data_IF_134931320351
#
_entry.id   IF_134931320351
#
_cell.length_a   1.000
_cell.length_b   1.000
_cell.length_c   1.000
_cell.angle_alpha   90.00
_cell.angle_beta   90.00
_cell.angle_gamma   90.00
#
_symmetry.space_group_name_H-M   'P 1'
#
loop_
_entity.id
_entity.type
_entity.pdbx_description
1 polymer ?
#
# COMPACT_ATOMS: atom_id res chain seq x y z
N UNK A 1 -2.80 -55.23 -39.75
CA UNK A 1 -2.39 -55.44 -38.63
C UNK A 1 -1.29 -54.27 -37.95
N UNK A 2 -1.46 -53.97 -36.88
CA UNK A 2 -0.73 -52.93 -36.06
C UNK A 2 0.32 -51.58 -36.26
N UNK A 3 0.76 -51.12 -36.12
CA UNK A 3 0.29 -50.71 -34.47
C UNK A 3 0.79 -48.86 -34.21
N UNK A 4 -0.21 -48.04 -33.71
CA UNK A 4 0.26 -46.59 -33.17
C UNK A 4 1.12 -46.54 -32.43
N UNK A 5 2.47 -45.56 -32.57
CA UNK A 5 3.49 -45.86 -31.20
C UNK A 5 3.59 -44.09 -31.13
N UNK A 6 2.85 -43.19 -30.95
CA UNK A 6 2.20 -42.02 -30.26
C UNK A 6 3.19 -41.79 -29.04
N UNK A 7 4.80 -41.49 -28.89
CA UNK A 7 5.05 -41.28 -27.52
C UNK A 7 4.65 -40.44 -26.80
N UNK A 8 4.10 -40.30 -25.85
CA UNK A 8 3.47 -38.97 -25.21
C UNK A 8 4.53 -38.81 -24.13
N UNK A 9 5.11 -37.65 -24.67
CA UNK A 9 6.43 -36.88 -24.36
C UNK A 9 5.23 -35.37 -23.38
N UNK A 10 4.28 -36.20 -22.50
CA UNK A 10 3.87 -34.74 -21.64
C UNK A 10 3.55 -35.86 -19.92
N UNK A 11 4.46 -35.05 -19.50
CA UNK A 11 4.51 -34.94 -17.87
C UNK A 11 5.95 -34.79 -17.53
N UNK A 12 6.39 -32.99 -16.95
CA UNK A 12 6.90 -32.66 -15.88
C UNK A 12 7.36 -31.37 -16.20
N UNK A 13 6.19 -30.80 -16.28
CA UNK A 13 6.77 -29.30 -15.88
C UNK A 13 6.49 -29.15 -14.78
N UNK A 14 8.03 -28.42 -14.06
CA UNK A 14 8.01 -28.60 -12.75
C UNK A 14 6.79 -27.11 -12.30
N UNK A 15 5.91 -27.87 -11.59
CA UNK A 15 5.08 -26.74 -10.51
C UNK A 15 5.83 -25.86 -9.65
N UNK A 16 6.34 -24.74 -10.19
CA UNK A 16 7.03 -23.82 -9.49
C UNK A 16 5.87 -23.28 -8.83
N UNK A 17 5.19 -23.97 -7.78
CA UNK A 17 4.38 -23.37 -6.92
C UNK A 17 5.17 -22.26 -5.39
N UNK A 18 5.78 -21.38 -5.31
CA UNK A 18 6.75 -20.85 -4.61
C UNK A 18 5.89 -19.22 -4.71
N UNK A 19 4.94 -19.26 -3.70
CA UNK A 19 4.15 -17.95 -3.50
C UNK A 19 5.41 -17.28 -2.83
N UNK A 20 6.49 -17.22 -3.38
CA UNK A 20 7.79 -16.17 -2.66
C UNK A 20 7.47 -14.75 -2.32
N UNK A 21 6.69 -14.25 -1.63
CA UNK A 21 6.35 -12.62 -1.23
C UNK A 21 7.58 -12.40 -1.30
N UNK A 22 7.96 -11.04 -2.32
CA UNK A 22 9.45 -10.03 -2.10
C UNK A 22 9.42 -9.59 -1.05
N UNK A 23 10.54 -9.82 0.01
CA UNK A 23 10.83 -9.64 1.28
C UNK A 23 10.74 -7.79 0.98
N UNK A 24 10.16 -7.44 2.30
CA UNK A 24 10.36 -5.78 2.99
C UNK A 24 11.74 -5.71 2.34
N UNK A 25 12.14 -4.41 1.47
CA UNK A 25 12.95 -3.82 1.44
C UNK A 25 13.13 -2.18 1.91
N UNK A 26 14.36 -1.84 2.49
CA UNK A 26 15.05 -0.73 2.52
C UNK A 26 14.36 0.13 1.84
N UNK A 27 13.64 2.08 1.95
CA UNK A 27 13.11 2.40 0.57
C UNK A 27 12.86 3.91 1.28
N UNK A 28 13.33 5.12 0.12
CA UNK A 28 14.04 6.13 0.44
C UNK A 28 12.37 6.99 -0.51
N UNK A 29 11.32 7.66 -0.16
CA UNK A 29 10.21 8.35 -0.69
C UNK A 29 10.07 9.27 -0.58
N UNK A 30 10.53 10.85 -2.09
CA UNK A 30 10.19 11.71 -1.64
C UNK A 30 8.52 11.93 -2.19
N UNK A 31 8.32 13.27 -1.99
CA UNK A 31 6.99 13.77 -2.57
C UNK A 31 7.18 14.49 -3.43
N UNK A 32 6.12 14.45 -4.55
CA UNK A 32 5.83 14.70 -5.96
C UNK A 32 5.67 16.61 -5.51
N UNK A 33 5.83 16.96 -4.29
CA UNK A 33 5.48 18.41 -4.04
C UNK A 33 7.21 19.07 -3.78
N UNK A 34 7.87 18.07 -3.66
CA UNK A 34 9.44 18.55 -3.81
C UNK A 34 9.86 18.99 -2.02
N UNK A 35 8.80 19.10 -1.09
CA UNK A 35 9.05 19.93 0.39
C UNK A 35 9.53 18.64 1.61
N UNK A 36 8.88 17.39 1.23
CA UNK A 36 9.27 16.18 2.36
C UNK A 36 9.46 14.66 1.18
N UNK A 37 10.40 14.27 2.66
CA UNK A 37 10.61 12.89 2.32
C UNK A 37 10.49 11.69 3.59
N UNK A 38 10.54 10.38 3.00
CA UNK A 38 10.31 8.99 3.93
C UNK A 38 11.37 8.21 3.79
N UNK A 39 11.99 7.99 4.90
CA UNK A 39 12.82 6.43 4.94
C UNK A 39 11.97 5.88 5.87
N UNK A 40 11.84 4.53 5.06
CA UNK A 40 11.32 3.37 5.60
C UNK A 40 12.64 1.92 5.78
N UNK A 41 12.19 1.95 6.72
CA UNK A 41 13.32 0.80 7.56
C UNK A 41 12.92 -0.84 7.81
N UNK A 42 12.60 -1.38 7.14
CA UNK A 42 12.38 -3.08 7.77
C UNK A 42 13.22 -3.62 8.41
N UNK A 43 12.96 -4.00 10.13
CA UNK A 43 13.69 -4.59 10.84
C UNK A 43 13.78 -6.09 10.43
N UNK A 44 15.28 -6.62 10.58
CA UNK A 44 14.90 -8.11 10.15
C UNK A 44 13.86 -8.63 9.73
N UNK A 45 14.13 -9.65 8.02
CA UNK A 45 13.15 -10.38 7.86
C UNK A 45 13.58 -11.68 8.00
N UNK A 46 12.94 -12.61 9.17
CA UNK A 46 12.93 -13.60 9.64
C UNK A 46 11.89 -14.81 8.86
N UNK A 47 11.83 -14.95 7.52
CA UNK A 47 10.75 -15.61 7.19
C UNK A 47 10.27 -14.16 6.00
N UNK A 48 9.16 -14.62 5.32
CA UNK A 48 8.17 -13.70 4.54
C UNK A 48 7.54 -12.50 5.35
N UNK A 49 7.98 -12.47 6.30
CA UNK A 49 7.20 -10.84 6.85
C UNK A 49 8.62 -10.08 8.12
N UNK A 50 8.17 -8.84 7.72
CA UNK A 50 8.89 -8.16 8.78
C UNK A 50 8.69 -8.35 10.42
N UNK A 51 9.27 -8.29 11.13
CA UNK A 51 9.13 -8.20 12.63
C UNK A 51 8.34 -6.90 13.42
N UNK A 52 9.14 -5.69 12.81
CA UNK A 52 9.29 -4.43 12.89
C UNK A 52 9.34 -3.88 11.69
N UNK A 53 8.58 -2.12 11.87
CA UNK A 53 8.68 -1.49 10.79
C UNK A 53 8.99 -0.10 11.28
N UNK A 54 10.56 0.82 10.59
CA UNK A 54 10.17 1.44 11.19
C UNK A 54 10.26 3.08 10.26
N UNK A 55 9.73 4.12 10.30
CA UNK A 55 9.39 5.25 9.73
C UNK A 55 10.40 6.34 10.37
N UNK A 56 10.68 7.33 9.28
CA UNK A 56 11.07 8.60 9.16
C UNK A 56 10.76 9.70 8.24
N UNK A 57 9.47 10.90 8.75
CA UNK A 57 9.32 11.96 7.75
C UNK A 57 10.45 12.27 7.86
N UNK A 58 10.88 13.56 6.89
CA UNK A 58 11.88 14.73 7.16
C UNK A 58 11.08 15.34 6.05
N UNK A 59 11.42 17.03 6.48
CA UNK A 59 11.23 18.17 5.47
C UNK A 59 12.43 18.30 5.29
N UNK A 60 12.49 18.74 3.60
CA UNK A 60 13.42 19.65 3.13
C UNK A 60 13.61 21.01 3.50
N UNK A 61 14.17 22.21 4.28
CA UNK A 61 14.87 23.30 4.62
C UNK A 61 15.19 24.09 3.42
N UNK A 62 14.97 25.29 3.09
CA UNK A 62 15.33 26.25 2.67
C UNK A 62 16.65 26.55 1.94
N UNK A 63 17.41 25.88 2.98
CA UNK A 63 18.78 25.93 2.98
C UNK A 63 19.58 24.80 2.43
N UNK A 64 18.23 23.97 2.05
CA UNK A 64 19.32 22.85 1.63
C UNK A 64 19.12 21.20 2.53
N UNK A 65 19.55 21.66 3.91
CA UNK A 65 19.15 21.31 5.05
C UNK A 65 17.40 19.76 4.96
N UNK A 66 17.64 18.72 5.77
CA UNK A 66 16.88 17.95 6.10
C UNK A 66 16.75 17.89 7.90
N UNK A 67 15.09 18.77 7.80
CA UNK A 67 14.54 18.34 9.20
C UNK A 67 14.41 17.07 9.33
N UNK A 68 14.12 16.04 10.66
CA UNK A 68 13.68 15.26 10.74
C UNK A 68 12.65 15.65 11.43
N UNK A 69 11.36 15.04 11.26
CA UNK A 69 9.50 15.43 11.65
C UNK A 69 9.44 15.05 12.95
N UNK A 70 9.43 13.55 12.37
CA UNK A 70 9.78 12.31 13.59
C UNK A 70 9.76 11.39 12.31
N UNK A 71 10.07 10.34 14.24
CA UNK A 71 10.85 8.63 13.50
C UNK A 71 10.36 7.35 14.85
N UNK A 72 9.60 6.84 14.22
CA UNK A 72 9.04 6.09 15.32
C UNK A 72 8.55 4.79 14.39
N UNK A 73 8.42 3.85 15.36
CA UNK A 73 7.91 2.39 14.32
C UNK A 73 6.37 2.31 13.85
N UNK A 74 6.26 2.13 12.76
CA UNK A 74 5.13 1.38 11.79
C UNK A 74 4.25 0.91 12.41
N UNK A 75 2.52 0.83 12.05
CA UNK A 75 2.31 0.24 13.01
C UNK A 75 1.93 -1.31 11.24
N UNK A 76 2.50 -1.10 10.56
CA UNK A 76 2.00 -2.13 9.39
C UNK A 76 4.03 -1.79 8.66
N UNK A 77 4.04 -2.88 7.65
CA UNK A 77 5.11 -3.19 7.04
C UNK A 77 4.90 -2.76 5.10
N UNK A 78 4.85 -1.56 5.05
CA UNK A 78 4.44 -0.91 3.91
C UNK A 78 5.11 -1.63 2.59
N UNK A 79 4.68 -2.10 1.65
CA UNK A 79 4.88 -2.40 0.25
C UNK A 79 5.09 -1.00 -0.79
N UNK A 80 3.89 -0.22 -0.37
CA UNK A 80 4.28 1.40 -0.82
C UNK A 80 4.02 2.72 0.24
N UNK A 81 5.02 3.49 -0.14
CA UNK A 81 4.78 4.78 0.80
C UNK A 81 4.53 5.98 0.08
N UNK A 82 3.47 6.64 -0.24
CA UNK A 82 3.41 8.05 -0.39
C UNK A 82 2.98 9.05 0.36
N UNK A 83 3.48 10.05 0.01
CA UNK A 83 3.61 11.09 0.90
C UNK A 83 2.64 12.77 0.16
N UNK A 84 1.47 12.80 1.01
CA UNK A 84 0.89 13.36 0.65
C UNK A 84 1.12 15.44 1.24
N UNK A 85 0.69 16.66 0.29
CA UNK A 85 1.52 17.58 -0.13
C UNK A 85 1.29 18.23 1.63
N UNK A 86 1.04 17.87 2.42
CA UNK A 86 0.83 18.93 3.48
C UNK A 86 2.02 17.85 4.55
N UNK A 87 2.36 16.45 4.02
CA UNK A 87 3.45 15.85 4.57
C UNK A 87 2.93 14.80 5.54
N UNK A 88 1.04 14.20 4.92
CA UNK A 88 0.96 12.87 5.84
C UNK A 88 1.33 11.71 4.88
N UNK A 89 1.98 10.71 5.78
CA UNK A 89 2.37 9.56 5.02
C UNK A 89 1.22 8.47 4.84
N UNK A 90 0.73 7.95 3.83
CA UNK A 90 0.46 7.22 3.34
C UNK A 90 1.31 5.62 3.57
N UNK A 91 0.60 4.27 3.71
CA UNK A 91 1.39 3.41 4.00
C UNK A 91 0.52 2.53 3.41
N UNK A 92 0.98 1.75 1.82
CA UNK A 92 -0.09 0.29 1.75
C UNK A 92 0.91 -0.64 1.66
N UNK A 93 0.14 -1.65 2.69
CA UNK A 93 0.36 -2.95 3.12
C UNK A 93 -0.24 -4.09 1.93
N UNK A 94 0.71 -4.97 1.69
CA UNK A 94 0.29 -6.27 1.15
C UNK A 94 0.65 -7.49 1.97
N UNK A 95 1.06 -7.58 2.94
CA UNK A 95 1.32 -8.54 3.84
C UNK A 95 0.52 -9.06 4.67
N UNK A 96 -0.49 -8.89 5.24
CA UNK A 96 -1.51 -9.12 5.37
C UNK A 96 -2.36 -10.49 5.12
N UNK A 97 -1.54 -11.28 3.75
CA UNK A 97 -2.56 -12.45 3.30
C UNK A 97 -3.14 -13.73 3.80
N UNK A 98 -2.39 -13.97 4.97
CA UNK A 98 -3.15 -15.43 5.51
C UNK A 98 -3.57 -15.33 6.93
N UNK A 99 -3.80 -14.59 7.90
CA UNK A 99 -3.87 -14.11 9.05
C UNK A 99 -4.07 -12.81 9.40
N UNK A 100 -3.86 -11.83 8.80
CA UNK A 100 -4.17 -10.30 9.61
C UNK A 100 -4.46 -9.29 8.20
N UNK A 101 -5.47 -9.10 7.95
CA UNK A 101 -6.05 -8.11 7.08
C UNK A 101 -6.28 -6.70 7.68
N UNK A 102 -5.41 -6.15 8.73
CA UNK A 102 -5.83 -5.18 9.47
C UNK A 102 -5.39 -3.88 9.09
N UNK A 103 -4.24 -3.91 8.24
CA UNK A 103 -3.62 -2.85 8.19
C UNK A 103 -3.14 -2.14 6.67
N UNK A 104 -4.13 -3.08 5.70
CA UNK A 104 -4.01 -2.41 4.53
C UNK A 104 -3.61 -1.12 3.65
N UNK A 105 -4.05 0.20 4.79
CA UNK A 105 -3.76 1.08 4.07
C UNK A 105 -4.10 2.43 5.23
N UNK A 106 -2.91 2.92 5.71
CA UNK A 106 -2.64 3.31 6.68
C UNK A 106 -1.89 5.01 6.71
N UNK A 107 -2.85 5.80 7.35
CA UNK A 107 -2.30 7.77 7.00
C UNK A 107 -1.64 7.67 8.63
N UNK A 108 -1.13 8.64 8.44
CA UNK A 108 -0.39 9.39 9.40
C UNK A 108 -0.01 10.53 9.05
N UNK A 109 -0.65 11.35 10.19
CA UNK A 109 -0.44 12.58 10.12
C UNK A 109 0.95 13.20 10.14
N UNK A 110 1.23 14.75 10.08
CA UNK A 110 2.81 15.35 9.84
C UNK A 110 3.43 15.26 11.37
N UNK A 111 2.80 14.57 12.07
CA UNK A 111 3.36 14.46 13.50
C UNK A 111 3.97 13.20 13.96
N UNK A 112 3.51 12.21 13.13
CA UNK A 112 3.39 10.47 12.56
C UNK A 112 2.33 10.20 13.75
N UNK A 113 1.30 10.90 13.77
CA UNK A 113 0.08 10.13 14.51
C UNK A 113 -0.82 9.46 13.46
N UNK A 114 -0.98 8.10 13.62
CA UNK A 114 -2.24 7.29 12.65
C UNK A 114 -3.56 8.35 13.14
N UNK A 115 -3.90 8.71 11.84
CA UNK A 115 -5.57 9.10 11.62
C UNK A 115 -6.18 8.22 11.08
N UNK A 116 -5.72 7.29 9.94
CA UNK A 116 -6.78 6.31 9.53
C UNK A 116 -5.53 4.71 9.25
N UNK A 117 -6.48 3.83 10.04
CA UNK A 117 -5.71 2.58 9.97
C UNK A 117 -6.95 1.45 9.44
N UNK A 118 -6.96 1.09 8.09
CA UNK A 118 -7.95 0.78 6.96
C UNK A 118 -7.53 -0.36 7.02
N UNK A 119 -8.34 -1.86 7.15
CA UNK A 119 -8.45 -2.90 6.33
C UNK A 119 -8.58 -3.32 5.10
N UNK A 120 -8.84 -4.41 4.43
CA UNK A 120 -9.05 -4.45 2.74
C UNK A 120 -10.23 -4.03 2.72
N UNK A 121 -11.51 -4.43 3.60
CA UNK A 121 -12.41 -4.80 3.20
C UNK A 121 -12.99 -3.14 3.90
N UNK A 122 -12.58 -2.15 3.98
CA UNK A 122 -13.14 -0.69 4.19
C UNK A 122 -12.22 -0.10 2.96
N UNK A 123 -11.11 -0.56 2.01
CA UNK A 123 -10.63 -0.03 0.77
C UNK A 123 -10.76 -0.44 -0.27
N UNK A 124 -11.82 -1.70 -0.28
CA UNK A 124 -11.51 -2.27 -1.70
C UNK A 124 -13.47 -3.22 -1.69
N UNK A 125 -13.58 -3.58 -2.89
CA UNK A 125 -15.28 -4.28 -3.08
C UNK A 125 -15.11 -5.36 -1.87
N UNK A 126 -14.02 -6.00 -1.78
CA UNK A 126 -14.38 -7.48 -1.09
C UNK A 126 -14.22 -8.41 -2.13
N UNK A 127 -12.98 -9.13 -1.63
CA UNK A 127 -12.39 -10.58 -2.39
C UNK A 127 -11.61 -10.50 -3.22
N UNK A 128 -10.69 -11.04 -3.35
CA UNK A 128 -9.83 -11.95 -4.18
C UNK A 128 -9.86 -11.16 -6.18
N UNK A 129 -9.21 -10.95 -5.81
CA UNK A 129 -8.63 -10.94 -7.98
C UNK A 129 -8.39 -12.01 -7.88
N UNK A 130 -9.26 -12.89 -8.60
CA UNK A 130 -9.13 -14.08 -9.32
C UNK A 130 -8.07 -14.00 -10.73
N UNK A 131 -7.82 -12.94 -11.16
CA UNK A 131 -6.37 -12.71 -11.71
C UNK A 131 -5.27 -12.78 -11.41
N UNK A 132 -4.95 -12.16 -10.04
CA UNK A 132 -3.74 -12.18 -9.26
C UNK A 132 -3.09 -13.46 -9.19
N UNK A 133 -3.32 -14.57 -8.73
CA UNK A 133 -3.48 -15.90 -8.78
C UNK A 133 -2.77 -15.59 -7.23
N UNK A 134 -2.85 -14.87 -6.49
CA UNK A 134 -2.55 -14.62 -5.22
C UNK A 134 -4.00 -14.88 -4.27
N UNK A 135 -3.52 -15.76 -2.98
CA UNK A 135 -4.40 -15.80 -2.36
C UNK A 135 -4.76 -14.58 -1.12
N UNK A 136 -4.02 -13.40 -1.28
CA UNK A 136 -4.12 -11.92 -0.99
C UNK A 136 -5.04 -11.16 -1.30
N UNK A 137 -5.68 -11.71 -3.05
CA UNK A 137 -6.48 -10.19 -3.64
C UNK A 137 -5.32 -9.41 -4.30
N UNK A 138 -6.71 -8.47 -4.91
CA UNK A 138 -5.01 -7.33 -5.82
C UNK A 138 -4.62 -6.33 -4.93
N UNK A 139 -3.83 -6.99 -5.28
CA UNK A 139 -2.22 -5.98 -4.46
C UNK A 139 -2.42 -4.01 -4.43
N UNK A 140 -3.14 -3.98 -3.23
CA UNK A 140 -3.50 -2.31 -3.31
C UNK A 140 -1.99 -1.50 -4.45
N UNK A 141 -0.92 -1.85 -4.07
CA UNK A 141 0.33 -1.16 -5.11
C UNK A 141 0.59 -1.26 -6.76
N UNK A 142 -0.54 -2.85 -6.92
CA UNK A 142 -0.10 -3.00 -8.32
C UNK A 142 -2.27 -2.65 -9.23
N UNK A 143 -2.96 -2.83 -8.75
CA UNK A 143 -4.02 -2.86 -9.08
C UNK A 143 -4.41 -1.60 -9.09
N UNK A 144 -4.19 -0.13 -7.88
CA UNK A 144 -4.87 0.83 -7.59
C UNK A 144 -3.31 2.20 -8.05
N UNK A 145 -3.84 3.33 -8.34
CA UNK A 145 -3.22 4.66 -8.55
C UNK A 145 -3.86 5.65 -7.54
N UNK A 146 -2.96 5.77 -6.78
CA UNK A 146 -3.18 6.33 -5.51
C UNK A 146 -2.98 7.69 -6.56
N UNK A 147 -4.03 8.75 -6.64
CA UNK A 147 -4.29 10.70 -6.58
C UNK A 147 -4.37 11.07 -5.40
N UNK A 148 -3.58 12.25 -4.91
CA UNK A 148 -4.10 13.37 -3.93
C UNK A 148 -5.14 14.88 -4.60
N UNK A 149 -6.16 15.07 -4.23
CA UNK A 149 -6.88 16.21 -4.57
C UNK A 149 -7.41 16.95 -3.16
N UNK A 150 -7.55 17.78 -3.21
CA UNK A 150 -8.45 18.42 -2.56
C UNK A 150 -9.79 19.05 -3.13
N UNK A 151 -10.90 19.46 -2.70
CA UNK A 151 -12.08 19.86 -3.23
C UNK A 151 -12.72 21.32 -2.97
N UNK A 152 -11.91 22.19 -3.40
CA UNK A 152 -11.49 23.61 -2.92
C UNK A 152 -11.60 24.53 -1.42
N UNK A 153 -11.52 23.38 -0.46
CA UNK A 153 -10.84 23.53 0.41
C UNK A 153 -9.29 23.42 0.74
N UNK A 154 -8.27 24.17 0.56
CA UNK A 154 -7.26 24.54 0.63
C UNK A 154 -6.31 23.35 2.09
N UNK A 155 -7.17 22.90 2.58
CA UNK A 155 -6.84 22.78 4.35
C UNK A 155 -6.99 20.97 4.43
N UNK A 156 -7.77 21.09 3.54
CA UNK A 156 -8.67 19.60 3.46
C UNK A 156 -7.91 18.59 2.18
N UNK A 157 -7.04 17.70 2.17
CA UNK A 157 -6.80 16.59 0.95
C UNK A 157 -7.23 15.19 1.31
N UNK A 158 -7.40 14.56 0.38
CA UNK A 158 -8.26 13.23 0.33
C UNK A 158 -7.37 12.77 -0.59
N UNK A 159 -6.75 11.24 -0.38
CA UNK A 159 -6.32 9.63 -0.70
C UNK A 159 -7.01 9.71 -1.66
N UNK A 160 -7.45 9.26 -3.26
CA UNK A 160 -7.98 8.60 -4.20
C UNK A 160 -7.60 7.60 -3.87
N UNK A 161 -7.75 6.10 -3.70
CA UNK A 161 -7.55 5.38 -4.59
C UNK A 161 -8.28 4.56 -5.36
N UNK A 162 -8.19 4.43 -6.89
CA UNK A 162 -8.18 4.05 -7.95
C UNK A 162 -7.90 2.89 -8.75
N UNK A 163 -8.92 2.27 -9.07
CA UNK A 163 -8.74 1.09 -10.29
C UNK A 163 -8.72 1.62 -11.05
N UNK A 164 -8.56 0.49 -12.43
CA UNK A 164 -8.24 0.96 -14.18
C UNK A 164 -9.78 1.23 -14.56
N UNK A 165 -10.65 0.98 -13.98
CA UNK A 165 -12.35 1.55 -14.08
C UNK A 165 -12.50 2.56 -13.78
N UNK A 166 -11.37 3.64 -12.81
CA UNK A 166 -11.70 5.05 -11.73
C UNK A 166 -12.85 4.65 -10.38
N UNK A 167 -12.60 3.47 -10.50
CA UNK A 167 -13.77 2.64 -8.81
C UNK A 167 -13.09 2.58 -7.65
N UNK A 168 -13.45 3.09 -6.15
CA UNK A 168 -12.70 2.96 -5.07
C UNK A 168 -12.62 4.20 -3.89
N UNK A 169 -12.11 4.37 -3.25
CA UNK A 169 -12.42 4.90 -2.03
C UNK A 169 -11.48 6.31 -2.06
N UNK A 170 -12.57 7.45 -1.47
CA UNK A 170 -11.82 8.59 -1.44
C UNK A 170 -11.99 8.63 0.20
N UNK A 171 -10.41 8.97 0.79
CA UNK A 171 -10.14 8.67 2.30
C UNK A 171 -9.83 10.43 2.70
N UNK A 172 -10.20 11.21 3.85
CA UNK A 172 -10.30 11.59 4.43
C UNK A 172 -8.51 11.90 4.74
N UNK A 173 -7.35 13.09 4.43
CA UNK A 173 -6.28 12.90 4.83
C UNK A 173 -5.82 13.56 6.20
N UNK A 174 -7.04 14.04 6.70
CA UNK A 174 -7.07 14.44 8.33
C UNK A 174 -7.98 13.80 9.38
N UNK A 175 -9.21 13.29 8.99
CA UNK A 175 -9.77 12.81 9.81
C UNK A 175 -9.85 10.92 9.24
N UNK A 176 -9.11 10.54 8.54
CA UNK A 176 -9.16 8.78 8.15
C UNK A 176 -10.48 8.35 7.71
N UNK A 177 -11.29 9.41 7.50
CA UNK A 177 -12.46 8.69 7.10
C UNK A 177 -12.83 8.80 5.59
N UNK A 178 -13.67 7.58 5.20
CA UNK A 178 -14.31 7.86 3.96
C UNK A 178 -15.11 8.75 3.64
N UNK A 179 -14.87 9.57 2.36
CA UNK A 179 -15.53 10.65 1.84
C UNK A 179 -16.84 9.85 1.03
N UNK A 180 -16.02 9.05 0.14
CA UNK A 180 -16.93 8.22 -0.33
C UNK A 180 -16.56 6.31 -0.52
N UNK A 181 -17.93 5.65 -0.53
CA UNK A 181 -17.07 4.02 -0.45
C UNK A 181 -16.41 4.03 -2.18
N UNK A 182 -16.45 2.40 -2.35
CA UNK A 182 -15.90 2.05 -3.35
C UNK A 182 -16.69 2.34 -4.91
N UNK A 183 -17.79 2.30 -4.63
CA UNK A 183 -18.99 2.72 -6.17
C UNK A 183 -18.58 3.92 -6.04
N UNK A 184 -18.23 5.24 -4.95
CA UNK A 184 -18.19 6.18 -5.19
C UNK A 184 -19.42 7.17 -4.78
N UNK A 185 -20.59 6.51 -4.02
CA UNK A 185 -21.27 6.54 -3.44
C UNK A 185 -20.73 7.36 -1.66
N UNK A 186 -21.64 8.46 -1.71
CA UNK A 186 -21.00 9.22 -0.13
C UNK A 186 -20.97 8.62 0.93
N UNK A 187 -20.33 8.76 2.09
CA UNK A 187 -20.39 7.95 2.97
C UNK A 187 -20.92 9.28 4.20
N UNK A 188 -21.69 8.79 4.78
CA UNK A 188 -22.11 9.66 5.47
C UNK A 188 -21.48 9.95 7.11
#
# INVERSE_FOLDING_TARGET
MRRFALTLLAALSPVAAATSWVKPTPMLVATDYGNYGFKFLPKAVGGSSAKESWGELFQLQADGTLKTLWKHPLVNTPARVLIGPRGHVVTLDNWGGENGTMHAVVIYDPTGKVVADLNYSQVTSGFACARCNAAGGPLLTLAYTPKYTSYGNADEWFLLLRDDKGRGPTISLRTGKHKTDWNGKKTN
#
